data_IF_858377519647
#
_entry.id   IF_858377519647
#
_cell.length_a   1.000
_cell.length_b   1.000
_cell.length_c   1.000
_cell.angle_alpha   90.00
_cell.angle_beta   90.00
_cell.angle_gamma   90.00
#
_symmetry.space_group_name_H-M   'P 1'
#
loop_
_entity.id
_entity.type
_entity.pdbx_description
1 polymer ?
#
# COMPACT_ATOMS: atom_id res chain seq x y z
N UNK A 1 18.74 20.96 13.38
CA UNK A 1 18.40 21.36 12.13
C UNK A 1 16.78 21.01 11.15
N UNK A 2 16.82 19.46 11.93
CA UNK A 2 15.44 18.77 10.90
C UNK A 2 13.98 19.53 11.61
N UNK A 3 13.77 19.80 12.48
CA UNK A 3 12.90 20.48 13.24
C UNK A 3 12.01 21.01 12.41
N UNK A 4 12.75 21.99 12.26
CA UNK A 4 12.54 23.88 11.07
C UNK A 4 11.99 23.12 9.88
N UNK A 5 12.33 22.05 8.94
CA UNK A 5 11.73 21.77 8.02
C UNK A 5 10.23 20.90 8.15
N UNK A 6 10.35 19.90 9.24
CA UNK A 6 8.89 19.73 9.33
C UNK A 6 7.80 20.68 9.48
N UNK A 7 8.23 21.98 10.89
CA UNK A 7 7.41 22.59 10.81
C UNK A 7 6.98 23.42 9.78
N UNK A 8 7.41 23.40 8.91
CA UNK A 8 7.70 24.28 7.49
C UNK A 8 7.40 23.41 6.18
N UNK A 9 7.25 22.18 6.14
CA UNK A 9 6.21 21.31 5.15
C UNK A 9 4.81 21.00 5.76
N UNK A 10 4.47 21.05 6.90
CA UNK A 10 3.16 21.71 7.51
C UNK A 10 2.45 23.24 7.11
N UNK A 11 3.37 24.04 7.02
CA UNK A 11 2.61 25.28 6.37
C UNK A 11 3.39 25.99 4.82
N UNK A 12 3.89 24.31 4.03
CA UNK A 12 3.83 24.90 2.09
C UNK A 12 3.20 24.63 1.65
N UNK A 13 2.09 23.70 1.99
CA UNK A 13 1.20 23.73 1.12
C UNK A 13 0.06 23.69 1.16
N UNK A 14 0.18 25.27 0.71
CA UNK A 14 -1.00 26.31 0.44
C UNK A 14 -2.33 25.46 0.28
N UNK A 15 -3.19 25.24 1.06
CA UNK A 15 -4.59 24.74 1.25
C UNK A 15 -5.01 24.13 2.04
N UNK A 16 -6.07 24.64 2.69
CA UNK A 16 -6.71 24.47 4.27
C UNK A 16 -6.04 22.82 4.85
N UNK A 17 -5.83 22.94 5.96
CA UNK A 17 -5.11 21.51 6.44
C UNK A 17 -5.72 20.73 6.34
N UNK A 18 -4.71 19.62 6.00
CA UNK A 18 -4.76 18.20 5.56
C UNK A 18 -5.29 17.27 6.56
N UNK A 19 -6.54 16.90 6.49
CA UNK A 19 -7.55 16.58 7.13
C UNK A 19 -6.61 15.35 7.79
N UNK A 20 -7.00 15.13 9.52
CA UNK A 20 -5.77 14.09 9.78
C UNK A 20 -6.54 12.93 9.46
N UNK A 21 -5.83 11.77 9.14
CA UNK A 21 -6.30 10.50 8.76
C UNK A 21 -6.45 9.85 10.08
N UNK A 22 -7.13 9.38 10.45
CA UNK A 22 -6.82 8.29 11.71
C UNK A 22 -6.94 7.10 11.08
N UNK A 23 -6.65 6.15 11.99
CA UNK A 23 -6.41 4.78 11.37
C UNK A 23 -7.06 4.01 12.71
N UNK A 24 -8.01 2.67 12.38
CA UNK A 24 -8.69 1.65 13.13
C UNK A 24 -7.10 1.13 13.86
N UNK A 25 -7.91 0.74 15.20
CA UNK A 25 -7.14 0.24 16.29
C UNK A 25 -7.12 -1.14 15.75
N UNK A 26 -5.93 -1.87 15.34
CA UNK A 26 -5.96 -3.64 15.02
C UNK A 26 -6.52 -4.32 16.53
N UNK A 27 -7.60 -4.76 15.92
CA UNK A 27 -8.04 -6.30 17.23
C UNK A 27 -6.74 -7.02 17.54
N UNK A 28 -6.90 -6.78 19.04
CA UNK A 28 -5.54 -7.74 19.79
C UNK A 28 -6.10 -8.81 19.21
N UNK A 29 -5.21 -9.66 18.78
CA UNK A 29 -5.67 -11.53 18.40
C UNK A 29 -5.31 -11.96 19.81
N UNK A 30 -6.40 -12.77 20.30
CA UNK A 30 -6.26 -13.45 21.45
C UNK A 30 -6.01 -15.24 20.98
N UNK A 31 -4.73 -15.37 21.06
CA UNK A 31 -4.19 -16.51 20.95
C UNK A 31 -4.96 -17.18 21.49
N UNK A 32 -5.27 -17.49 22.38
CA UNK A 32 -6.71 -18.41 22.99
C UNK A 32 -7.71 -18.91 22.70
N UNK A 33 -7.93 -19.15 21.47
CA UNK A 33 -8.98 -19.12 20.81
C UNK A 33 -8.88 -20.36 19.66
N UNK A 34 -7.34 -20.72 18.94
CA UNK A 34 -7.24 -21.75 18.20
C UNK A 34 -6.18 -22.46 18.38
N UNK A 35 -6.57 -23.95 18.25
CA UNK A 35 -5.36 -24.62 18.87
C UNK A 35 -4.38 -25.00 17.95
N UNK A 36 -4.28 -23.87 17.23
CA UNK A 36 -2.62 -24.14 16.23
C UNK A 36 -2.10 -22.86 16.38
N UNK A 37 -2.20 -21.72 17.52
CA UNK A 37 -1.88 -21.08 17.29
C UNK A 37 -0.34 -20.73 17.53
N UNK A 38 0.62 -20.15 17.02
CA UNK A 38 1.91 -20.16 16.86
C UNK A 38 1.87 -18.74 16.80
N UNK A 39 2.94 -18.49 17.92
CA UNK A 39 3.88 -16.88 18.12
C UNK A 39 4.38 -16.53 17.00
N UNK A 40 3.88 -15.12 16.60
CA UNK A 40 4.48 -14.41 15.54
C UNK A 40 5.90 -14.06 15.47
N UNK A 41 6.35 -14.71 14.50
CA UNK A 41 8.16 -14.43 14.18
C UNK A 41 8.38 -12.51 14.07
N UNK A 42 6.99 -12.40 12.95
CA UNK A 42 7.38 -10.73 12.30
C UNK A 42 5.82 -10.46 12.28
N UNK A 43 5.07 -9.41 12.13
CA UNK A 43 3.87 -8.40 12.19
C UNK A 43 4.34 -7.74 10.59
N UNK A 44 3.22 -8.03 9.98
CA UNK A 44 3.06 -6.62 8.76
C UNK A 44 1.98 -5.79 8.88
N UNK A 45 2.15 -4.89 9.14
CA UNK A 45 1.01 -3.60 9.23
C UNK A 45 0.97 -2.65 8.03
N UNK A 46 -0.18 -3.60 7.81
CA UNK A 46 -0.33 -2.86 5.98
C UNK A 46 -1.25 -1.51 5.88
N UNK A 47 -0.90 -0.49 5.77
CA UNK A 47 -1.67 0.83 5.69
C UNK A 47 -2.06 1.21 3.95
N UNK A 48 -3.29 0.94 3.56
CA UNK A 48 -3.17 1.43 2.24
C UNK A 48 -4.06 2.64 1.81
N UNK A 49 -3.84 2.98 0.54
CA UNK A 49 -4.73 4.03 0.05
C UNK A 49 -6.41 4.06 -0.97
N UNK A 50 -6.31 2.60 -0.22
CA UNK A 50 -8.11 2.30 -0.92
C UNK A 50 -8.35 1.13 -0.66
N UNK A 51 -9.83 0.44 -1.16
CA UNK A 51 -10.03 -0.59 -0.84
C UNK A 51 -9.55 -1.97 -1.23
N UNK A 52 -9.35 -1.82 -2.36
CA UNK A 52 -8.73 -2.97 -3.52
C UNK A 52 -7.37 -2.60 -2.94
N UNK A 53 -6.72 -2.36 -2.18
CA UNK A 53 -5.44 -2.83 -2.03
C UNK A 53 -5.78 -3.16 -0.15
N UNK A 54 -6.63 -3.00 0.67
CA UNK A 54 -6.62 -3.69 1.63
C UNK A 54 -7.29 -5.01 1.73
N UNK A 55 -8.51 -4.79 0.25
CA UNK A 55 -9.39 -6.25 -0.11
C UNK A 55 -8.08 -6.94 -0.78
N UNK A 56 -7.35 -6.83 -1.01
CA UNK A 56 -6.02 -7.61 -1.50
C UNK A 56 -5.68 -8.38 -0.48
N UNK A 57 -4.95 -7.86 0.73
CA UNK A 57 -4.07 -7.49 1.64
C UNK A 57 -4.75 -8.78 2.94
N UNK A 58 -6.56 -8.39 2.85
CA UNK A 58 -7.15 -9.52 3.19
C UNK A 58 -7.16 -10.84 2.19
N UNK A 59 -7.22 -10.39 1.39
CA UNK A 59 -7.12 -12.13 0.37
C UNK A 59 -5.55 -12.71 0.86
N UNK A 60 -4.65 -12.19 0.99
CA UNK A 60 -3.20 -12.89 0.54
C UNK A 60 -3.65 -12.98 2.46
N UNK A 61 -3.11 -12.72 3.28
CA UNK A 61 -4.20 -12.77 4.60
C UNK A 61 -5.07 -14.20 5.27
N UNK A 62 -5.87 -14.52 4.36
CA UNK A 62 -7.03 -15.21 4.36
C UNK A 62 -6.55 -16.68 3.68
N UNK A 63 -5.45 -16.92 2.69
CA UNK A 63 -5.03 -17.53 1.84
C UNK A 63 -3.44 -17.64 1.98
N UNK A 64 -2.84 -17.51 3.62
CA UNK A 64 -1.46 -17.82 3.82
C UNK A 64 -0.54 -19.00 3.38
N UNK A 65 -1.54 -20.15 3.30
CA UNK A 65 -1.13 -21.49 3.11
C UNK A 65 -0.98 -21.86 1.81
N UNK A 66 -2.05 -21.12 1.06
CA UNK A 66 -2.16 -21.23 -0.26
C UNK A 66 -0.63 -19.95 -0.79
N UNK A 67 -0.59 -19.45 -0.47
CA UNK A 67 0.34 -18.12 -0.98
C UNK A 67 1.87 -19.12 -0.22
N UNK A 68 2.25 -19.95 -0.04
CA UNK A 68 2.85 -20.45 1.08
C UNK A 68 3.93 -19.44 2.23
N UNK A 69 2.96 -18.55 2.24
CA UNK A 69 3.15 -17.41 3.50
C UNK A 69 3.50 -18.46 5.29
N UNK A 70 3.95 -18.73 6.07
CA UNK A 70 4.63 -18.95 7.18
C UNK A 70 3.09 -18.94 8.18
N UNK A 71 2.94 -20.09 9.13
CA UNK A 71 1.52 -19.29 9.74
C UNK A 71 2.57 -18.52 11.51
N UNK A 72 3.85 -18.03 11.53
CA UNK A 72 4.26 -17.43 12.44
C UNK A 72 4.80 -15.96 11.59
N UNK A 73 3.92 -15.61 10.04
CA UNK A 73 3.70 -14.61 9.25
C UNK A 73 2.39 -14.13 9.37
N UNK A 74 2.45 -13.12 10.53
CA UNK A 74 0.96 -12.25 10.44
C UNK A 74 1.66 -10.98 9.73
N UNK A 75 -0.23 -10.70 9.08
CA UNK A 75 -0.93 -9.57 7.95
C UNK A 75 -1.92 -9.17 8.65
N UNK A 76 -1.70 -7.59 9.00
CA UNK A 76 -2.71 -6.89 9.75
C UNK A 76 -3.01 -5.92 8.09
N UNK A 77 -3.93 -5.82 8.30
CA UNK A 77 -4.47 -4.59 7.10
C UNK A 77 -5.01 -3.73 8.42
N UNK A 78 -4.48 -2.60 8.25
CA UNK A 78 -5.39 -1.29 9.11
C UNK A 78 -5.72 -0.40 7.86
N UNK A 79 -7.07 -0.79 8.20
CA UNK A 79 -8.03 0.35 7.74
C UNK A 79 -8.06 1.57 7.90
N UNK A 80 -8.73 2.35 7.05
CA UNK A 80 -8.85 4.03 7.69
C UNK A 80 -10.03 3.87 8.53
N UNK A 81 -10.00 5.16 9.63
CA UNK A 81 -11.56 5.48 10.07
C UNK A 81 -12.60 4.81 9.53
N UNK A 82 -13.91 5.05 9.64
CA UNK A 82 -15.22 5.01 8.75
C UNK A 82 -15.25 6.53 8.65
N UNK A 83 -15.80 7.14 7.35
CA UNK A 83 -15.54 8.85 6.94
C UNK A 83 -14.68 9.29 6.54
N UNK A 84 -13.40 8.15 6.65
CA UNK A 84 -12.27 9.25 5.96
C UNK A 84 -11.01 8.52 4.92
N UNK A 85 -12.13 7.52 4.15
CA UNK A 85 -11.99 6.73 3.17
C UNK A 85 -11.30 7.69 1.73
N UNK A 86 -11.81 8.86 1.40
CA UNK A 86 -11.29 9.57 0.42
C UNK A 86 -9.89 10.21 0.83
N UNK A 87 -8.96 10.02 1.99
CA UNK A 87 -7.84 10.72 2.69
C UNK A 87 -6.88 9.97 1.60
N UNK A 88 -6.24 10.25 1.00
CA UNK A 88 -5.46 9.22 0.49
C UNK A 88 -4.47 9.48 -0.05
N UNK A 89 -3.91 11.00 0.41
CA UNK A 89 -2.44 11.45 0.51
C UNK A 89 -1.69 10.16 1.02
N UNK A 90 -0.59 10.13 0.14
CA UNK A 90 0.58 8.77 1.00
C UNK A 90 0.99 9.94 2.63
N UNK A 91 1.47 11.21 1.94
CA UNK A 91 2.16 12.07 3.63
C UNK A 91 0.96 11.70 4.68
N UNK A 92 -0.27 11.91 4.43
CA UNK A 92 -1.19 11.15 5.36
C UNK A 92 -0.95 9.94 6.01
N UNK A 93 -1.41 8.85 5.29
CA UNK A 93 -1.02 7.18 5.87
C UNK A 93 0.84 7.39 6.29
N UNK A 94 1.29 8.46 5.76
CA UNK A 94 2.59 7.85 6.72
C UNK A 94 2.55 8.72 8.33
N UNK A 95 1.97 9.82 8.17
CA UNK A 95 1.61 10.24 9.16
C UNK A 95 0.82 9.80 10.19
N UNK A 96 -0.22 8.81 9.78
CA UNK A 96 -1.01 8.19 10.30
C UNK A 96 -0.53 6.96 11.38
N UNK A 97 0.52 6.16 10.34
CA UNK A 97 1.37 5.27 11.19
C UNK A 97 2.52 5.51 11.98
N UNK A 98 2.83 6.77 11.87
CA UNK A 98 3.72 8.08 12.90
C UNK A 98 2.91 8.11 14.16
N UNK A 99 1.99 8.47 13.70
CA UNK A 99 0.99 8.83 15.48
C UNK A 99 0.86 7.41 15.94
N UNK A 100 0.22 6.23 15.40
CA UNK A 100 0.06 4.91 15.74
C UNK A 100 1.31 4.19 16.34
N UNK A 101 2.63 4.46 15.80
CA UNK A 101 3.61 4.03 16.05
C UNK A 101 4.01 5.06 17.69
N UNK A 102 3.40 5.93 18.01
CA UNK A 102 4.02 6.70 19.00
C UNK A 102 4.74 7.87 18.79
N UNK A 103 5.23 8.19 17.46
CA UNK A 103 6.18 8.98 17.06
C UNK A 103 6.39 10.12 17.07
N UNK A 104 4.38 10.50 16.99
CA UNK A 104 3.91 11.90 16.87
C UNK A 104 2.47 11.83 17.65
N UNK A 105 2.52 13.30 18.44
CA UNK A 105 1.38 13.16 19.05
C UNK A 105 -0.11 13.59 18.00
N UNK A 106 -0.80 13.90 18.70
CA UNK A 106 -2.16 14.32 17.99
C UNK A 106 -2.42 15.55 16.74
N UNK A 107 -0.73 16.76 17.50
CA UNK A 107 -0.82 18.04 16.63
C UNK A 107 0.01 17.52 15.32
N UNK A 108 1.01 16.93 15.89
CA UNK A 108 1.95 16.58 14.63
C UNK A 108 3.48 16.65 15.43
N UNK A 109 3.52 17.31 16.85
CA UNK A 109 4.92 16.78 17.40
C UNK A 109 5.63 15.74 17.62
N UNK A 110 6.29 15.83 17.60
CA UNK A 110 7.57 14.66 17.77
C UNK A 110 7.15 13.99 19.21
N UNK A 111 6.92 12.95 19.31
CA UNK A 111 7.65 12.32 20.97
C UNK A 111 8.94 11.75 21.36
N UNK A 112 9.67 12.05 21.87
CA UNK A 112 11.06 11.75 22.30
C UNK A 112 11.14 9.79 22.33
N UNK A 113 12.08 9.55 21.83
CA UNK A 113 12.11 8.12 22.06
C UNK A 113 12.16 6.75 22.78
N UNK A 114 12.49 7.46 23.78
CA UNK A 114 12.69 6.66 25.27
C UNK A 114 10.71 6.74 25.49
N UNK A 115 9.83 7.71 24.94
CA UNK A 115 8.56 7.62 25.35
C UNK A 115 7.45 6.71 23.75
N UNK A 116 8.37 6.06 22.76
CA UNK A 116 7.58 5.59 22.03
C UNK A 116 6.60 4.51 21.98
N UNK A 117 7.35 3.87 22.78
CA UNK A 117 6.58 2.70 23.79
C UNK A 117 5.58 2.49 24.17
N UNK A 118 5.15 3.67 25.33
CA UNK A 118 4.07 3.91 26.21
C UNK A 118 3.21 4.54 24.98
N UNK A 119 3.64 5.34 24.11
CA UNK A 119 2.92 6.43 22.96
C UNK A 119 2.01 5.52 22.23
N UNK A 120 3.50 4.46 21.81
CA UNK A 120 2.12 3.58 20.49
C UNK A 120 0.98 2.76 20.98
N UNK A 121 0.08 2.98 20.03
CA UNK A 121 -1.04 2.18 19.45
C UNK A 121 -1.30 0.73 19.17
N UNK A 122 -0.73 0.25 18.91
CA UNK A 122 -0.81 -0.76 18.61
C UNK A 122 0.36 -2.21 19.40
N UNK A 123 -0.75 -3.00 19.93
CA UNK A 123 -0.20 -3.67 21.17
C UNK A 123 0.78 -4.59 20.89
N UNK A 124 2.03 -5.07 21.60
CA UNK A 124 2.79 -5.38 21.16
C UNK A 124 3.94 -5.23 19.94
N UNK A 125 3.60 -4.72 19.53
CA UNK A 125 4.40 -3.62 17.98
C UNK A 125 5.69 -3.80 18.72
N UNK A 126 6.71 -4.47 17.52
CA UNK A 126 8.32 -4.29 17.94
C UNK A 126 9.03 -3.86 16.78
N UNK A 127 9.76 -2.87 16.56
CA UNK A 127 10.25 -1.63 15.88
C UNK A 127 11.36 -2.44 15.70
N UNK A 128 12.43 -3.63 15.96
CA UNK A 128 13.30 -4.48 15.25
C UNK A 128 12.74 -5.86 14.82
N UNK A 129 11.46 -6.41 15.12
CA UNK A 129 11.10 -7.63 14.40
C UNK A 129 10.26 -7.00 13.16
N UNK A 130 9.29 -6.40 13.75
CA UNK A 130 7.53 -5.90 13.04
C UNK A 130 7.93 -5.00 11.93
N UNK A 131 7.18 -5.19 10.54
CA UNK A 131 7.74 -4.56 9.39
C UNK A 131 6.03 -2.95 9.23
N UNK A 132 6.45 -2.10 9.27
CA UNK A 132 5.28 -1.18 8.69
C UNK A 132 5.76 -1.03 7.29
N UNK A 133 4.10 -1.10 6.70
CA UNK A 133 4.20 -0.75 4.75
C UNK A 133 3.29 0.20 4.86
N UNK A 134 3.73 1.06 4.30
CA UNK A 134 2.55 2.33 3.37
C UNK A 134 2.42 1.99 2.16
N UNK A 135 0.97 1.65 1.70
CA UNK A 135 1.13 1.51 0.11
C UNK A 135 0.24 2.65 -0.55
N UNK A 136 1.13 2.96 -1.59
CA UNK A 136 0.29 3.87 -2.65
C UNK A 136 0.56 3.81 -4.22
N UNK A 137 -0.42 4.64 -4.72
CA UNK A 137 -0.38 4.70 -6.04
C UNK A 137 0.63 6.31 -6.33
N UNK A 138 1.63 5.77 -7.38
CA UNK A 138 2.57 6.76 -7.89
C UNK A 138 1.42 8.06 -8.84
N UNK A 139 0.43 7.94 -9.44
CA UNK A 139 -0.32 8.85 -10.12
C UNK A 139 -1.30 9.80 -9.37
N UNK A 140 -1.18 9.87 -7.47
CA UNK A 140 -1.19 11.14 -6.75
C UNK A 140 -0.82 12.44 -7.37
N UNK A 141 -1.96 13.20 -7.60
CA UNK A 141 -1.58 14.25 -8.26
C UNK A 141 -0.43 15.34 -7.34
N UNK A 142 0.72 15.20 -8.07
CA UNK A 142 1.51 16.65 -7.47
C UNK A 142 2.53 15.83 -6.48
N UNK A 143 2.14 14.32 -6.41
CA UNK A 143 3.34 13.62 -5.62
C UNK A 143 4.81 13.85 -5.75
N UNK A 144 4.94 13.97 -6.55
CA UNK A 144 6.64 14.51 -6.83
C UNK A 144 7.50 15.37 -6.62
N UNK A 145 6.42 16.17 -5.45
CA UNK A 145 7.01 17.12 -5.01
C UNK A 145 6.86 17.16 -3.72
N UNK A 146 6.54 15.70 -3.17
CA UNK A 146 6.85 15.40 -1.53
C UNK A 146 7.12 13.90 -1.53
N UNK A 147 7.82 13.26 -2.39
CA UNK A 147 8.20 12.17 -2.72
C UNK A 147 9.51 11.99 -1.51
N UNK A 148 10.54 12.90 -2.15
CA UNK A 148 11.77 12.32 -1.16
C UNK A 148 11.34 12.77 0.16
N UNK A 149 10.72 13.83 0.34
CA UNK A 149 10.36 14.06 2.05
C UNK A 149 9.28 12.44 2.07
N UNK A 150 8.87 12.04 1.67
CA UNK A 150 7.92 10.88 2.39
C UNK A 150 8.73 9.72 2.17
N UNK A 151 10.21 9.18 1.15
CA UNK A 151 11.11 7.81 1.97
C UNK A 151 11.69 8.64 2.70
N UNK A 152 12.52 10.21 2.86
CA UNK A 152 13.40 10.15 3.85
C UNK A 152 12.81 9.93 5.34
N UNK A 153 11.35 10.19 5.20
CA UNK A 153 10.65 10.26 6.55
C UNK A 153 10.29 8.13 6.76
N UNK A 154 9.88 8.01 5.81
CA UNK A 154 10.07 6.70 5.76
C UNK A 154 10.83 5.82 6.38
N UNK A 155 12.12 6.46 5.71
CA UNK A 155 13.88 5.43 5.82
C UNK A 155 14.15 5.96 7.32
N UNK A 156 13.69 7.22 7.99
CA UNK A 156 13.98 7.55 8.89
C UNK A 156 13.24 6.47 10.29
N UNK A 157 12.06 6.19 10.04
CA UNK A 157 11.16 5.78 11.55
C UNK A 157 11.04 3.97 10.67
N UNK A 158 11.69 3.94 9.69
CA UNK A 158 11.79 1.81 8.99
C UNK A 158 10.22 1.72 8.66
N UNK A 159 9.86 2.47 8.42
CA UNK A 159 8.37 2.44 7.42
C UNK A 159 9.08 1.99 6.20
N UNK A 160 8.20 0.84 5.45
CA UNK A 160 8.23 0.36 4.00
C UNK A 160 7.26 0.97 3.13
N UNK A 161 7.94 1.43 2.21
CA UNK A 161 7.02 2.69 1.11
C UNK A 161 6.61 1.28 0.34
N UNK A 162 5.70 0.91 -0.48
CA UNK A 162 4.98 -0.24 -1.20
C UNK A 162 4.51 0.96 -2.07
N UNK A 163 5.07 0.87 -3.56
CA UNK A 163 4.77 1.89 -4.70
C UNK A 163 4.46 0.68 -6.12
N UNK A 164 2.99 1.47 -6.46
CA UNK A 164 2.88 0.87 -7.68
C UNK A 164 3.33 2.20 -8.59
N UNK A 165 3.86 1.95 -10.11
CA UNK A 165 4.13 2.99 -10.89
C UNK A 165 2.64 2.84 -12.34
N UNK A 166 2.03 3.11 -13.29
CA UNK A 166 1.25 4.31 -12.11
C UNK A 166 0.35 4.16 -11.46
N UNK A 167 -0.09 2.86 -10.77
CA UNK A 167 -1.08 2.42 -9.53
C UNK A 167 -1.20 1.31 -9.43
N UNK A 168 -1.41 0.60 -8.63
CA UNK A 168 -2.18 -0.69 -7.61
C UNK A 168 -2.70 -1.33 -9.17
N UNK A 169 -3.74 -1.17 -10.06
CA UNK A 169 -4.06 -1.65 -11.14
C UNK A 169 -2.88 -2.61 -12.09
N UNK A 170 -1.46 -1.73 -11.99
CA UNK A 170 -0.67 -2.75 -12.64
C UNK A 170 -0.23 -4.23 -12.19
N UNK A 171 -0.39 -4.27 -10.64
CA UNK A 171 0.12 -5.22 -9.90
C UNK A 171 -1.14 -6.17 -9.90
N UNK A 172 -2.31 -5.68 -10.02
CA UNK A 172 -3.64 -6.69 -10.37
C UNK A 172 -3.34 -7.13 -11.87
N UNK A 173 -3.36 -6.46 -12.82
CA UNK A 173 -2.99 -6.90 -14.19
C UNK A 173 -1.32 -8.24 -14.37
N UNK A 174 -0.42 -7.50 -13.71
CA UNK A 174 0.64 -8.79 -13.24
C UNK A 174 0.10 -10.47 -12.96
N UNK A 175 -1.32 -10.69 -12.11
CA UNK A 175 -1.44 -11.88 -12.14
C UNK A 175 -2.27 -12.76 -13.71
N UNK A 176 -2.03 -12.00 -14.42
CA UNK A 176 -2.49 -12.30 -15.95
C UNK A 176 -1.69 -12.29 -16.91
N UNK A 177 -1.73 -13.66 -17.97
CA UNK A 177 -0.81 -13.83 -18.55
C UNK A 177 -0.55 -12.93 -19.87
N UNK A 178 0.65 -12.89 -20.91
CA UNK A 178 0.68 -12.04 -21.58
C UNK A 178 0.62 -10.58 -21.29
N UNK A 179 1.49 -9.87 -20.15
CA UNK A 179 1.85 -8.58 -20.02
C UNK A 179 2.71 -8.16 -20.83
N UNK A 180 3.38 -9.03 -21.68
CA UNK A 180 4.42 -8.24 -22.77
C UNK A 180 3.69 -7.79 -24.13
N UNK A 181 2.49 -8.02 -24.56
CA UNK A 181 1.94 -7.70 -25.40
C UNK A 181 1.31 -6.39 -25.28
N UNK A 182 1.24 -5.76 -24.17
CA UNK A 182 0.76 -4.24 -24.50
C UNK A 182 2.56 -3.33 -23.83
N UNK A 183 2.18 -2.47 -24.86
CA UNK A 183 2.78 -1.67 -24.77
C UNK A 183 3.99 -0.79 -23.50
N UNK A 184 4.81 -0.48 -22.87
CA UNK A 184 4.76 -0.18 -21.73
C UNK A 184 4.93 1.16 -21.33
N UNK A 185 5.17 1.83 -22.65
CA UNK A 185 4.62 3.35 -22.83
C UNK A 185 2.86 3.44 -22.52
N UNK A 186 2.23 2.57 -22.94
CA UNK A 186 0.71 3.12 -22.62
C UNK A 186 0.43 2.46 -21.57
N UNK A 187 0.66 1.09 -20.56
CA UNK A 187 0.32 1.06 -19.21
C UNK A 187 1.04 2.30 -18.45
N UNK A 188 2.72 2.93 -18.56
CA UNK A 188 2.77 3.88 -17.79
C UNK A 188 2.49 5.18 -17.94
N UNK A 189 1.92 5.38 -19.72
CA UNK A 189 0.76 6.89 -19.08
C UNK A 189 -0.50 6.45 -18.56
N UNK A 190 -1.09 5.59 -18.59
CA UNK A 190 -2.77 4.77 -18.14
C UNK A 190 -3.73 5.60 -17.82
N UNK A 191 -3.95 6.32 -19.30
CA UNK A 191 -4.65 7.08 -19.80
C UNK A 191 -5.93 6.66 -19.39
N UNK A 192 -6.59 7.51 -19.44
CA UNK A 192 -8.78 7.38 -19.70
C UNK A 192 -8.73 7.32 -20.89
N UNK A 193 -10.18 6.18 -21.16
CA UNK A 193 -10.47 5.94 -22.38
C UNK A 193 -11.33 7.11 -23.15
N UNK A 194 -10.94 7.95 -23.22
CA UNK A 194 -11.67 9.19 -23.80
C UNK A 194 -12.21 9.11 -24.67
N UNK A 195 -13.26 9.57 -25.28
CA UNK A 195 -14.25 9.20 -26.22
C UNK A 195 -13.95 7.83 -26.84
N UNK A 196 -13.67 6.57 -26.40
CA UNK A 196 -13.57 5.66 -26.72
C UNK A 196 -12.38 5.05 -27.88
N UNK A 197 -11.31 5.90 -27.35
CA UNK A 197 -9.96 5.59 -28.12
C UNK A 197 -9.20 4.52 -28.00
N UNK A 198 -9.02 4.15 -26.90
CA UNK A 198 -8.39 2.91 -26.25
C UNK A 198 -9.59 1.66 -26.26
N UNK A 199 -10.80 1.82 -26.25
CA UNK A 199 -11.83 0.63 -26.19
C UNK A 199 -12.91 1.03 -26.66
N UNK A 200 -13.46 0.64 -27.53
CA UNK A 200 -15.11 0.85 -28.26
C UNK A 200 -16.04 0.57 -27.25
N UNK A 201 -15.39 -0.74 -26.53
CA UNK A 201 -16.41 -1.46 -25.88
C UNK A 201 -16.93 -0.94 -24.17
N UNK A 202 -16.14 -0.29 -24.13
CA UNK A 202 -15.79 0.28 -22.70
C UNK A 202 -16.01 1.68 -22.07
N UNK A 203 -16.45 1.79 -21.21
CA UNK A 203 -16.75 3.18 -20.47
C UNK A 203 -15.00 4.39 -20.45
N UNK A 204 -15.99 5.13 -21.11
CA UNK A 204 -15.04 6.79 -20.86
C UNK A 204 -14.40 7.12 -20.05
N UNK A 205 -14.62 6.55 -18.99
CA UNK A 205 -14.47 7.12 -17.43
C UNK A 205 -13.55 6.33 -16.50
N UNK A 206 -13.19 4.90 -17.32
CA UNK A 206 -11.67 4.36 -17.27
C UNK A 206 -10.60 4.50 -17.27
N UNK A 207 -9.85 4.47 -16.80
CA UNK A 207 -8.51 4.09 -16.99
C UNK A 207 -8.27 3.10 -18.06
N UNK A 208 -6.96 3.26 -18.82
CA UNK A 208 -6.44 1.77 -19.54
C UNK A 208 -6.20 0.73 -18.69
N UNK A 209 -4.89 0.62 -18.00
CA UNK A 209 -4.98 -0.70 -17.09
C UNK A 209 -6.02 -0.96 -16.24
N UNK A 210 -7.44 0.04 -15.03
CA UNK A 210 -8.59 -0.64 -14.94
C UNK A 210 -9.44 -1.62 -16.34
N UNK A 211 -9.74 -1.14 -17.33
CA UNK A 211 -10.06 -1.75 -18.41
C UNK A 211 -9.56 -2.80 -18.84
N UNK A 212 -8.44 -3.37 -18.53
CA UNK A 212 -7.29 -4.27 -18.61
C UNK A 212 -7.90 -5.76 -17.64
N UNK A 213 -7.31 -4.99 -16.53
CA UNK A 213 -7.69 -5.75 -15.49
C UNK A 213 -9.44 -6.37 -15.02
N UNK A 214 -10.49 -4.97 -15.66
CA UNK A 214 -12.00 -5.14 -15.66
C UNK A 214 -12.00 -6.46 -17.22
N UNK A 215 -11.16 -6.81 -17.76
CA UNK A 215 -11.05 -7.21 -18.96
C UNK A 215 -10.86 -9.42 -19.00
N UNK A 216 -9.78 -9.27 -17.66
CA UNK A 216 -8.46 -10.15 -17.13
C UNK A 216 -9.84 -10.98 -15.84
N UNK A 217 -10.63 -10.15 -15.20
CA UNK A 217 -10.56 -10.35 -13.86
C UNK A 217 -12.25 -9.97 -13.97
N UNK A 218 -13.24 -11.39 -13.87
CA UNK A 218 -14.64 -10.96 -14.33
C UNK A 218 -15.37 -10.30 -13.00
N UNK A 219 -16.01 -9.92 -12.86
CA UNK A 219 -16.31 -8.61 -11.20
C UNK A 219 -15.25 -7.81 -10.33
N UNK A 220 -14.09 -7.27 -11.72
CA UNK A 220 -13.61 -6.18 -10.79
C UNK A 220 -14.32 -4.88 -11.12
N UNK A 221 -14.34 -4.11 -10.09
CA UNK A 221 -14.69 -2.49 -10.53
C UNK A 221 -13.55 -1.93 -9.44
N UNK A 222 -13.02 -1.00 -10.00
CA UNK A 222 -12.40 0.15 -9.28
C UNK A 222 -13.21 0.79 -8.12
N UNK A 223 -12.55 0.97 -6.90
CA UNK A 223 -12.72 1.53 -5.48
C UNK A 223 -13.50 0.63 -4.50
N UNK A 224 -13.65 -0.82 -5.21
CA UNK A 224 -14.18 -1.45 -4.38
C UNK A 224 -13.88 -2.72 -3.94
N UNK A 225 -13.84 -3.76 -3.15
CA UNK A 225 -13.26 -4.88 -2.75
C UNK A 225 -13.09 -5.63 -3.91
N UNK A 226 -12.09 -6.69 -4.03
CA UNK A 226 -12.04 -7.22 -5.12
C UNK A 226 -12.50 -8.47 -4.52
N UNK A 227 -12.21 -9.38 -5.70
CA UNK A 227 -12.63 -11.15 -5.54
C UNK A 227 -11.09 -11.87 -5.47
N UNK A 228 -10.40 -11.57 -4.20
CA UNK A 228 -9.24 -12.07 -4.33
C UNK A 228 -9.21 -14.01 -4.99
N UNK A 229 -10.04 -14.49 -4.86
CA UNK A 229 -10.36 -15.30 -5.37
C UNK A 229 -9.64 -15.47 -7.26
N UNK A 230 -9.89 -14.54 -8.08
CA UNK A 230 -9.63 -14.51 -9.27
C UNK A 230 -8.69 -14.36 -9.28
N UNK A 231 -7.30 -14.57 -8.53
CA UNK A 231 -5.83 -13.18 -8.07
C UNK A 231 -4.92 -14.60 -7.78
N UNK A 232 -5.93 -15.20 -6.98
CA UNK A 232 -5.15 -16.38 -5.69
C UNK A 232 -3.98 -17.37 -6.80
N UNK A 233 -4.78 -18.13 -7.68
CA UNK A 233 -3.85 -19.09 -8.24
C UNK A 233 -2.60 -18.30 -9.03
N UNK A 234 -2.82 -16.93 -9.22
CA UNK A 234 -1.80 -16.35 -9.73
C UNK A 234 -0.46 -15.43 -9.82
N UNK A 235 -0.79 -15.72 -8.58
CA UNK A 235 0.57 -14.92 -7.34
C UNK A 235 1.49 -15.28 -7.75
N UNK A 236 2.03 -16.51 -7.76
CA UNK A 236 3.45 -16.40 -8.22
C UNK A 236 3.94 -15.99 -9.16
N UNK A 237 2.67 -15.97 -11.05
CA UNK A 237 3.17 -15.24 -12.11
C UNK A 237 3.14 -14.03 -11.88
N UNK A 238 2.26 -13.22 -10.79
CA UNK A 238 2.50 -11.80 -10.80
C UNK A 238 3.81 -11.00 -10.03
N UNK A 239 4.83 -12.26 -9.04
CA UNK A 239 5.60 -12.22 -8.38
C UNK A 239 7.13 -11.95 -9.71
N UNK A 240 6.83 -13.19 -10.36
CA UNK A 240 7.52 -13.44 -11.61
C UNK A 240 7.67 -12.08 -12.73
N UNK A 241 6.42 -11.37 -13.08
CA UNK A 241 6.34 -10.87 -13.87
C UNK A 241 6.71 -9.29 -13.51
N UNK A 242 6.39 -8.99 -11.90
CA UNK A 242 7.04 -7.58 -11.30
C UNK A 242 8.77 -7.46 -11.42
N UNK A 243 9.49 -8.78 -11.51
CA UNK A 243 10.83 -8.50 -11.59
C UNK A 243 11.13 -8.37 -13.27
N UNK A 244 10.26 -8.23 -14.16
CA UNK A 244 10.79 -8.29 -15.50
C UNK A 244 10.68 -6.23 -15.08
N UNK A 245 9.88 -5.86 -14.51
CA UNK A 245 9.23 -4.35 -14.16
C UNK A 245 10.21 -3.75 -13.23
N UNK A 246 10.30 -2.17 -12.75
CA UNK A 246 11.02 -1.76 -11.70
C UNK A 246 10.46 -2.35 -10.45
N UNK A 247 11.20 -2.49 -9.51
CA UNK A 247 11.10 -2.78 -8.01
C UNK A 247 11.44 -2.08 -7.13
N UNK A 248 12.31 -1.02 -7.52
CA UNK A 248 13.50 -0.38 -6.68
C UNK A 248 12.21 0.96 -6.37
N UNK A 249 12.22 1.43 -5.08
CA UNK A 249 11.49 2.42 -4.85
C UNK A 249 11.47 3.75 -5.70
N UNK A 250 13.34 3.99 -5.90
CA UNK A 250 13.66 5.80 -6.47
C UNK A 250 13.13 5.17 -7.62
N UNK A 251 13.51 4.39 -8.49
CA UNK A 251 13.34 3.71 -10.00
C UNK A 251 11.83 4.22 -10.00
N UNK A 252 11.42 3.61 -9.25
CA UNK A 252 9.43 3.21 -9.28
C UNK A 252 9.06 4.83 -9.37
N UNK A 253 10.00 6.10 -9.25
CA UNK A 253 9.47 7.34 -9.45
C UNK A 253 9.10 7.31 -10.83
N UNK A 254 9.65 7.14 -11.99
CA UNK A 254 10.14 7.22 -13.56
C UNK A 254 9.46 5.93 -14.24
N UNK A 255 9.53 4.88 -13.72
CA UNK A 255 9.72 4.09 -14.58
C UNK A 255 8.62 2.86 -14.12
N UNK A 256 7.76 2.43 -14.94
CA UNK A 256 6.73 1.45 -15.12
C UNK A 256 7.09 0.37 -14.10
N UNK A 257 6.14 0.11 -13.21
CA UNK A 257 6.46 -1.52 -12.35
C UNK A 257 5.72 -1.05 -10.67
N UNK A 258 6.38 -2.19 -10.23
CA UNK A 258 5.43 -1.94 -8.47
C UNK A 258 6.68 -2.76 -7.83
N UNK A 259 6.07 -2.38 -6.01
CA UNK A 259 7.48 -3.12 -5.44
C UNK A 259 6.96 -4.29 -4.58
N UNK A 260 5.24 -4.47 -5.35
CA UNK A 260 4.57 -5.42 -4.63
C UNK A 260 5.20 -7.01 -4.06
N UNK A 261 5.82 -6.94 -5.67
CA UNK A 261 6.83 -8.51 -5.63
C UNK A 261 7.53 -8.80 -4.61
N UNK A 262 8.37 -7.54 -4.61
CA UNK A 262 9.23 -7.77 -2.69
C UNK A 262 8.40 -8.11 -1.57
N UNK A 263 7.60 -7.49 -1.63
CA UNK A 263 6.92 -7.47 -0.69
C UNK A 263 5.83 -9.10 -0.45
N UNK A 264 5.59 -9.53 -1.00
CA UNK A 264 5.04 -11.01 -1.35
C UNK A 264 6.18 -11.88 -1.10
N UNK A 265 7.54 -11.50 -1.48
CA UNK A 265 8.86 -12.60 -1.48
C UNK A 265 8.91 -12.47 0.47
N UNK A 266 9.15 -11.10 0.68
CA UNK A 266 9.19 -11.43 1.94
C UNK A 266 8.37 -11.58 2.90
N UNK A 267 7.26 -11.36 3.11
CA UNK A 267 5.78 -12.47 3.20
C UNK A 267 6.32 -13.84 3.25
N UNK A 268 6.75 -14.13 2.18
CA UNK A 268 7.13 -16.07 2.09
C UNK A 268 8.75 -16.34 2.90
N UNK A 269 9.37 -15.42 3.50
CA UNK A 269 10.48 -15.67 3.97
C UNK A 269 10.69 -16.05 5.34
#
# INVERSE_FOLDING_TARGET
>A
MVLFRYLRILNMYGGNILEKLNLRIPKSYNFENESESVEPRIKFYCVSEGATEESYFYGVRNNKVELNIKNDVYIEVIEKQKGQETLSHPMQLVNACLFQMGRIDAEGNQIPEDKWKENCKWDDFDMQADCVCVIFDRDYRKLEESLDTIFDLCNQHRIKVIMSNPNFELWLLMHFPNLEQYSPKMLLDNKKNLRHQLFDDASTNKKYLEILVSKNAEGYSKGSKIRFERFLPFVDRAIGQAKIYSEDIKSLVDNLGTSMGRLMEEMRS
#
